data_IF_934637107867
#
_entry.id   IF_934637107867
#
_cell.length_a   1.000
_cell.length_b   1.000
_cell.length_c   1.000
_cell.angle_alpha   90.00
_cell.angle_beta   90.00
_cell.angle_gamma   90.00
#
_symmetry.space_group_name_H-M   'P 1'
#
loop_
_entity.id
_entity.type
_entity.pdbx_description
1 polymer ?
#
# COMPACT_ATOMS: atom_id res chain seq x y z
N UNK A 1 17.90 -2.56 18.96
CA UNK A 1 16.82 -2.87 17.96
C UNK A 1 17.17 -3.12 16.69
N UNK A 2 17.18 -4.73 16.11
CA UNK A 2 17.53 -5.05 15.24
C UNK A 2 17.24 -4.11 13.99
N UNK A 3 18.04 -4.41 12.86
CA UNK A 3 17.65 -3.50 11.58
C UNK A 3 16.70 -4.36 10.84
N UNK A 4 14.95 -3.61 10.28
CA UNK A 4 14.30 -4.95 9.76
C UNK A 4 14.77 -5.43 8.43
N UNK A 5 15.22 -6.20 7.96
CA UNK A 5 15.53 -7.08 6.81
C UNK A 5 14.37 -6.50 5.58
N UNK A 6 14.42 -5.50 4.72
CA UNK A 6 14.04 -4.77 3.82
C UNK A 6 13.83 -5.96 2.19
N UNK A 7 15.16 -7.35 2.44
CA UNK A 7 14.64 -8.25 1.54
C UNK A 7 13.60 -8.79 1.81
N UNK A 8 13.06 -9.21 2.93
CA UNK A 8 11.75 -9.95 2.83
C UNK A 8 10.15 -8.72 2.01
N UNK A 9 10.66 -7.73 2.34
CA UNK A 9 9.57 -6.86 2.01
C UNK A 9 8.96 -7.16 0.68
N UNK A 10 9.94 -7.28 -0.12
CA UNK A 10 9.58 -7.89 -2.10
C UNK A 10 8.46 -9.12 -2.20
N UNK A 11 9.38 -10.25 -0.97
CA UNK A 11 8.53 -11.78 -1.21
C UNK A 11 6.71 -11.34 -0.33
N UNK A 12 6.81 -10.53 0.58
CA UNK A 12 5.49 -10.21 1.10
C UNK A 12 4.47 -9.55 -0.19
N UNK A 13 4.84 -8.61 -0.96
CA UNK A 13 4.30 -8.11 -1.96
C UNK A 13 4.15 -9.04 -3.31
N UNK A 14 4.70 -9.66 -3.73
CA UNK A 14 4.64 -11.03 -4.53
C UNK A 14 3.77 -11.68 -3.94
N UNK A 15 3.75 -12.68 -2.83
CA UNK A 15 2.55 -13.24 -2.04
C UNK A 15 1.46 -12.11 -2.18
N UNK A 16 0.97 -11.47 -1.92
CA UNK A 16 -0.30 -10.37 -1.95
C UNK A 16 -0.72 -10.55 -3.42
N UNK A 17 0.37 -9.71 -3.97
CA UNK A 17 -0.40 -10.29 -5.25
C UNK A 17 -1.09 -11.44 -6.09
N UNK A 18 -0.06 -12.51 -5.78
CA UNK A 18 -0.73 -13.88 -5.82
C UNK A 18 -2.08 -14.09 -5.62
N UNK A 19 -2.30 -13.88 -4.07
CA UNK A 19 -3.29 -14.39 -3.08
C UNK A 19 -4.58 -13.26 -3.32
N UNK A 20 -4.07 -11.95 -3.52
CA UNK A 20 -5.00 -11.00 -4.02
C UNK A 20 -5.31 -10.96 -5.77
N UNK A 21 -4.85 -11.31 -6.66
CA UNK A 21 -4.81 -11.14 -8.17
C UNK A 21 -4.76 -9.71 -8.57
N UNK A 22 -3.75 -9.15 -7.97
CA UNK A 22 -3.01 -7.55 -8.10
C UNK A 22 -1.89 -7.97 -9.46
N UNK A 23 -1.34 -7.36 -10.09
CA UNK A 23 -0.60 -7.42 -10.82
C UNK A 23 0.33 -6.81 -10.79
N UNK A 24 0.32 -5.63 -9.83
CA UNK A 24 1.55 -4.76 -9.28
C UNK A 24 0.97 -4.28 -7.77
N UNK A 25 2.29 -3.99 -6.91
CA UNK A 25 2.27 -3.23 -5.71
C UNK A 25 3.40 -2.92 -5.08
N UNK A 26 3.37 -1.88 -4.63
CA UNK A 26 4.03 -1.19 -3.73
C UNK A 26 3.72 -0.53 -2.43
N UNK A 27 5.33 -0.74 -1.97
CA UNK A 27 5.26 -0.02 0.04
C UNK A 27 6.23 1.17 -0.89
N UNK A 28 5.32 2.03 0.07
CA UNK A 28 5.72 3.62 0.31
C UNK A 28 5.53 4.12 1.04
N UNK A 29 6.45 5.07 1.62
CA UNK A 29 6.35 6.43 2.70
C UNK A 29 5.67 6.94 1.92
N UNK A 30 4.34 7.99 3.14
CA UNK A 30 3.51 8.82 3.17
C UNK A 30 4.27 10.17 2.36
N UNK A 31 5.37 10.47 1.98
CA UNK A 31 5.51 11.50 1.12
C UNK A 31 6.11 10.95 -0.17
N UNK A 32 5.22 9.67 -0.71
CA UNK A 32 5.52 8.53 -2.24
C UNK A 32 7.32 8.28 -2.62
N UNK A 33 7.98 7.95 -1.39
CA UNK A 33 9.21 7.51 -1.49
C UNK A 33 8.89 5.84 -1.56
N UNK A 34 9.81 5.30 -2.65
CA UNK A 34 9.26 3.56 -2.93
C UNK A 34 10.48 2.86 -1.73
N UNK A 35 9.89 2.21 -0.98
CA UNK A 35 10.58 1.47 0.04
C UNK A 35 10.57 -0.09 -0.19
N UNK A 36 9.77 -1.06 -1.10
CA UNK A 36 9.73 -2.15 -1.83
C UNK A 36 8.57 -1.55 -3.45
N UNK A 37 8.58 -3.08 -3.67
CA UNK A 37 7.82 -3.50 -4.86
C UNK A 37 7.88 -4.53 -5.19
N UNK A 38 6.84 -5.24 -5.75
CA UNK A 38 6.31 -6.54 -6.69
C UNK A 38 5.48 -6.29 -8.16
N UNK A 39 6.29 -5.85 -8.75
CA UNK A 39 5.47 -5.30 -10.24
C UNK A 39 5.90 -6.16 -11.08
N UNK A 40 5.33 -5.97 -12.09
CA UNK A 40 5.46 -6.62 -13.59
C UNK A 40 6.53 -5.25 -14.14
N UNK A 41 7.67 -6.14 -14.33
CA UNK A 41 8.64 -4.69 -15.67
C UNK A 41 7.76 -3.25 -16.34
N UNK A 42 6.17 -3.75 -16.93
CA UNK A 42 5.52 -3.05 -17.94
C UNK A 42 5.01 -1.99 -16.45
N UNK A 43 5.20 -1.99 -15.22
CA UNK A 43 4.56 -1.11 -14.01
C UNK A 43 6.02 -0.45 -13.80
N UNK A 44 5.56 0.93 -13.83
CA UNK A 44 6.68 2.24 -13.29
C UNK A 44 6.02 2.48 -12.14
N UNK A 45 7.13 1.52 -11.29
CA UNK A 45 6.98 1.58 -9.61
C UNK A 45 7.13 2.76 -9.16
N UNK A 46 7.54 3.83 -9.48
CA UNK A 46 8.17 5.24 -8.90
C UNK A 46 6.57 6.23 -8.92
N UNK A 47 6.62 6.05 -9.98
CA UNK A 47 4.62 6.33 -10.46
C UNK A 47 4.36 5.91 -9.44
N UNK A 48 3.67 4.74 -9.26
CA UNK A 48 3.09 4.07 -8.26
C UNK A 48 3.13 4.51 -6.28
N UNK A 49 4.53 4.63 -6.27
CA UNK A 49 4.44 5.35 -4.96
C UNK A 49 4.42 6.91 -5.05
N UNK A 50 4.91 7.67 -6.03
CA UNK A 50 3.94 8.90 -5.88
C UNK A 50 2.80 9.14 -5.52
N UNK A 51 2.03 8.02 -6.50
CA UNK A 51 0.51 8.31 -6.40
C UNK A 51 0.01 7.99 -4.66
N UNK A 52 1.19 7.03 -4.05
CA UNK A 52 0.40 6.52 -2.55
C UNK A 52 0.57 8.17 -1.79
N UNK A 53 1.72 8.59 -2.05
CA UNK A 53 1.89 10.11 -1.77
C UNK A 53 0.66 11.02 -1.81
N UNK A 54 0.36 11.18 -3.31
CA UNK A 54 -0.82 11.72 -3.13
C UNK A 54 -2.04 11.70 -2.77
N UNK A 55 -2.14 10.57 -3.17
CA UNK A 55 -3.58 9.76 -2.34
C UNK A 55 -3.54 10.15 -0.67
N UNK A 56 -2.46 9.32 -0.31
CA UNK A 56 -2.12 9.73 1.03
C UNK A 56 -2.90 11.10 1.96
N UNK A 57 -1.79 11.99 1.22
CA UNK A 57 -2.26 13.96 1.28
C UNK A 57 -3.87 14.21 1.31
N UNK A 58 -3.99 13.47 -0.19
CA UNK A 58 -5.85 14.15 -0.10
C UNK A 58 -7.03 13.19 1.16
N UNK A 59 -6.61 11.70 1.35
CA UNK A 59 -6.77 11.39 2.07
C UNK A 59 -6.96 12.04 3.81
N UNK A 60 -5.80 12.62 3.86
CA UNK A 60 -5.56 13.39 4.96
C UNK A 60 -5.87 14.52 5.46
N UNK A 61 -6.13 15.11 4.30
CA UNK A 61 -7.32 16.23 3.84
C UNK A 61 -9.18 16.11 4.40
N UNK A 62 -9.17 14.79 3.61
CA UNK A 62 -10.66 14.61 3.58
C UNK A 62 -10.75 14.10 5.09
N UNK A 63 -10.12 13.44 6.04
CA UNK A 63 -10.50 13.19 7.39
C UNK A 63 -10.18 14.06 8.19
N UNK A 64 -10.01 15.60 7.70
CA UNK A 64 -9.66 16.42 8.66
C UNK A 64 -10.61 17.19 8.43
N UNK A 65 -11.12 17.82 6.92
CA UNK A 65 -12.27 18.64 6.54
C UNK A 65 -13.73 17.83 6.90
N UNK A 66 -14.02 16.71 6.89
CA UNK A 66 -14.78 15.45 7.14
C UNK A 66 -14.83 14.77 8.75
N UNK A 67 -13.86 15.26 9.62
CA UNK A 67 -13.58 14.88 10.90
C UNK A 67 -13.78 13.35 10.88
N UNK A 68 -13.34 12.35 9.84
CA UNK A 68 -14.08 11.11 9.32
C UNK A 68 -12.92 10.00 10.37
N UNK A 69 -11.45 10.71 11.33
CA UNK A 69 -11.08 9.94 12.08
C UNK A 69 -9.65 9.41 11.20
N UNK A 70 -9.39 8.25 11.61
CA UNK A 70 -8.26 7.98 11.11
C UNK A 70 -8.38 7.14 9.65
N UNK A 71 -7.25 7.77 8.65
CA UNK A 71 -7.19 6.89 6.98
C UNK A 71 -6.85 5.29 7.54
N UNK A 72 -7.49 4.81 7.13
CA UNK A 72 -7.57 3.06 6.87
C UNK A 72 -7.23 2.76 5.65
N UNK A 73 -7.65 3.12 4.73
CA UNK A 73 -7.66 2.75 3.26
C UNK A 73 -8.77 3.29 2.19
N UNK A 74 -7.98 3.29 1.20
CA UNK A 74 -8.34 4.04 -0.12
C UNK A 74 -8.82 3.10 -1.11
N UNK A 75 -10.05 3.39 -2.07
CA UNK A 75 -10.48 2.10 -2.85
C UNK A 75 -10.74 2.94 -3.79
N UNK A 76 -10.12 3.12 -5.41
CA UNK A 76 -10.98 3.59 -6.54
C UNK A 76 -11.09 2.45 -7.48
N UNK A 77 -12.14 3.03 -8.16
CA UNK A 77 -12.58 2.22 -9.18
C UNK A 77 -12.94 3.11 -10.39
N UNK A 78 -12.51 1.92 -11.47
CA UNK A 78 -11.92 2.58 -12.66
C UNK A 78 -12.83 1.81 -13.87
N UNK A 79 -13.12 2.38 -14.83
CA UNK A 79 -13.55 0.97 -15.77
C UNK A 79 -12.70 0.14 -16.29
N UNK A 80 -11.55 0.14 -16.09
CA UNK A 80 -10.30 -0.46 -16.22
C UNK A 80 -9.59 -1.11 -15.38
N UNK A 81 -9.56 -1.32 -14.13
CA UNK A 81 -9.01 -1.43 -12.93
C UNK A 81 -9.50 -0.93 -11.45
N UNK A 82 -8.82 -1.73 -10.65
CA UNK A 82 -9.28 -0.95 -9.18
C UNK A 82 -7.85 -0.68 -8.68
N UNK A 83 -7.65 0.56 -7.56
CA UNK A 83 -6.57 0.46 -7.16
C UNK A 83 -6.75 0.86 -5.62
N UNK A 84 -6.26 -0.21 -4.61
CA UNK A 84 -6.22 0.23 -3.36
C UNK A 84 -5.01 0.60 -2.95
N UNK A 85 -5.22 1.74 -2.01
CA UNK A 85 -4.28 2.42 -1.21
C UNK A 85 -4.34 1.90 0.83
N UNK A 86 -3.22 1.05 1.09
CA UNK A 86 -3.73 0.68 2.66
C UNK A 86 -2.87 1.08 3.18
N UNK A 87 -2.92 2.07 4.80
CA UNK A 87 -1.68 2.36 5.45
C UNK A 87 -1.80 1.40 6.39
N UNK A 88 -0.36 0.66 6.37
CA UNK A 88 0.45 -0.42 7.17
C UNK A 88 0.06 -0.24 8.39
N UNK A 89 0.56 1.41 8.58
CA UNK A 89 0.77 1.39 10.24
C UNK A 89 1.99 3.01 10.11
N UNK A 90 2.25 3.50 11.31
CA UNK A 90 3.10 4.89 11.94
C UNK A 90 4.75 4.59 12.75
N UNK A 91 5.45 5.32 12.31
CA UNK A 91 6.10 5.49 13.50
C UNK A 91 6.98 6.82 13.51
N UNK A 92 6.06 7.89 14.34
CA UNK A 92 6.11 9.19 14.36
C UNK A 92 5.65 9.72 12.84
N UNK A 93 6.17 10.39 12.51
CA UNK A 93 6.32 11.37 11.25
C UNK A 93 6.37 10.09 10.09
N UNK A 94 6.61 8.98 10.15
CA UNK A 94 7.10 8.20 8.77
C UNK A 94 6.02 7.47 8.76
N UNK A 95 4.88 7.52 7.74
CA UNK A 95 3.32 6.65 7.56
C UNK A 95 4.19 5.61 6.45
N UNK A 96 3.09 4.25 6.33
CA UNK A 96 3.91 3.19 5.14
C UNK A 96 2.51 3.16 4.82
N UNK A 97 2.58 2.81 3.59
CA UNK A 97 1.18 2.68 2.70
C UNK A 97 1.34 1.77 1.46
N UNK A 98 0.72 0.57 1.74
CA UNK A 98 0.85 -0.06 0.51
C UNK A 98 -0.23 0.27 -0.47
N UNK A 99 0.57 0.63 -1.95
CA UNK A 99 -0.35 0.60 -3.22
C UNK A 99 -0.27 -0.60 -3.80
N UNK A 100 -1.61 -0.60 -4.46
CA UNK A 100 -2.02 -2.20 -5.16
C UNK A 100 -2.73 -1.84 -6.39
N UNK A 101 -2.63 -2.56 -7.31
CA UNK A 101 -3.89 -2.09 -8.55
C UNK A 101 -3.92 -3.64 -9.32
N UNK A 102 -5.19 -3.97 -9.57
CA UNK A 102 -5.31 -4.96 -9.85
C UNK A 102 -6.73 -4.88 -11.04
N UNK A 103 -7.57 -5.92 -11.82
CA UNK A 103 -8.03 -5.54 -13.00
C UNK A 103 -9.38 -5.83 -12.43
N UNK A 104 -10.45 -5.25 -12.81
CA UNK A 104 -11.52 -4.79 -12.37
C UNK A 104 -12.43 -5.91 -12.03
N UNK A 105 -12.00 -7.01 -12.41
CA UNK A 105 -13.19 -8.58 -12.47
C UNK A 105 -12.65 -8.93 -11.06
N UNK A 106 -11.60 -8.57 -10.43
CA UNK A 106 -10.87 -8.78 -9.05
C UNK A 106 -12.32 -8.55 -8.01
N UNK A 107 -12.78 -9.04 -7.08
CA UNK A 107 -13.49 -9.66 -6.07
C UNK A 107 -13.21 -9.49 -5.06
N UNK A 108 -12.06 -10.42 -4.58
CA UNK A 108 -11.52 -10.66 -3.12
C UNK A 108 -10.43 -10.28 -3.08
N UNK A 109 -9.87 -9.30 -3.07
CA UNK A 109 -8.22 -8.89 -2.31
C UNK A 109 -8.00 -8.29 -1.48
N UNK A 110 -9.03 -8.02 -0.44
CA UNK A 110 -9.18 -6.92 0.92
C UNK A 110 -8.44 -7.99 1.94
N UNK A 111 -8.37 -9.45 1.56
CA UNK A 111 -7.54 -10.45 2.82
C UNK A 111 -6.36 -10.47 2.66
N UNK A 112 -5.38 -10.36 1.23
CA UNK A 112 -4.10 -10.40 1.10
C UNK A 112 -3.89 -9.48 1.23
N UNK A 113 -4.17 -8.27 0.95
CA UNK A 113 -3.65 -6.47 1.75
C UNK A 113 -3.87 -6.47 2.52
N UNK A 114 -4.78 -7.13 3.47
CA UNK A 114 -5.15 -7.19 4.94
C UNK A 114 -3.35 -7.94 5.97
N UNK A 115 -3.04 -9.15 5.04
CA UNK A 115 -2.19 -10.03 5.68
C UNK A 115 -1.11 -9.50 5.72
N UNK A 116 -0.38 -9.03 4.68
CA UNK A 116 0.54 -7.94 3.88
C UNK A 116 0.46 -7.19 4.67
N UNK A 117 0.03 -5.98 5.51
CA UNK A 117 -0.10 -4.93 6.24
C UNK A 117 0.37 -5.55 7.76
N UNK A 118 -0.30 -6.34 8.14
CA UNK A 118 -0.04 -7.25 9.97
C UNK A 118 1.49 -7.72 9.39
N UNK A 119 1.75 -8.41 8.52
CA UNK A 119 2.79 -9.17 8.72
C UNK A 119 4.17 -8.10 8.04
N UNK A 120 4.20 -7.20 7.27
CA UNK A 120 4.99 -5.77 7.12
C UNK A 120 4.86 -5.06 8.42
N UNK A 121 3.96 -4.51 9.25
CA UNK A 121 3.99 -4.06 10.35
C UNK A 121 5.01 -4.90 11.40
N UNK A 122 4.49 -5.58 11.79
CA UNK A 122 5.06 -6.67 12.73
C UNK A 122 6.85 -6.43 12.25
N UNK A 123 7.30 -6.92 11.41
CA UNK A 123 8.43 -6.98 10.70
C UNK A 123 9.26 -5.64 10.80
N UNK A 124 8.63 -4.48 10.42
CA UNK A 124 8.87 -3.17 10.35
C UNK A 124 8.87 -2.33 11.95
N UNK A 125 8.33 -3.02 12.77
CA UNK A 125 8.04 -2.06 14.26
C UNK A 125 7.20 -1.59 14.30
N UNK A 126 6.04 -1.12 13.29
CA UNK A 126 4.91 0.35 13.21
C UNK A 126 4.39 -0.40 14.21
N UNK A 127 3.23 1.38 14.68
CA UNK A 127 2.31 0.77 15.71
C UNK A 127 1.02 1.34 15.11
#
# INVERSE_FOLDING_TARGET
>A
MERPDYRELPKILEQMNKDGGYYASVLARGNGLLVASATAPTTNQDVVAAMCGIIGDVAERVRKELTLGDVRDISLRFAQGKAVFKRVGARGDDILIIGAIMAENVRYHSRAIGKATTRIRDMMGYK
#
